data_IF_254833652890
#
_entry.id   IF_254833652890
#
_cell.length_a   1.000
_cell.length_b   1.000
_cell.length_c   1.000
_cell.angle_alpha   90.00
_cell.angle_beta   90.00
_cell.angle_gamma   90.00
#
_symmetry.space_group_name_H-M   'P 1'
#
loop_
_entity.id
_entity.type
_entity.pdbx_description
1 polymer ?
#
# COMPACT_ATOMS: atom_id res chain seq x y z
N UNK A 1 -2.38 -0.14 16.10
CA UNK A 1 -2.05 0.95 15.04
C UNK A 1 -1.72 0.24 13.78
N UNK A 2 -0.89 -0.76 13.91
CA UNK A 2 0.06 -1.43 12.61
C UNK A 2 -1.50 -2.01 11.70
N UNK A 3 -1.97 -2.59 12.90
CA UNK A 3 -3.13 -3.80 12.14
C UNK A 3 -4.48 -2.79 11.43
N UNK A 4 -4.65 -1.80 12.06
CA UNK A 4 -5.68 -0.63 11.03
C UNK A 4 -5.24 -0.23 10.22
N UNK A 5 -3.39 0.09 9.98
CA UNK A 5 -2.85 1.10 8.60
C UNK A 5 -3.04 -0.40 7.49
N UNK A 6 -2.93 -1.59 8.48
CA UNK A 6 -2.84 -2.76 7.00
C UNK A 6 -4.01 -2.68 6.16
N UNK A 7 -5.11 -2.53 7.10
CA UNK A 7 -6.47 -2.66 6.59
C UNK A 7 -6.98 -1.96 6.11
N UNK A 8 -6.19 -0.14 6.13
CA UNK A 8 -6.86 0.67 5.25
C UNK A 8 -6.26 0.54 3.90
N UNK A 9 -4.88 0.21 4.04
CA UNK A 9 -4.16 -0.18 2.96
C UNK A 9 -4.29 -1.04 1.92
N UNK A 10 -5.32 -1.90 2.11
CA UNK A 10 -5.80 -3.64 1.85
C UNK A 10 -7.02 -2.93 1.02
N UNK A 11 -7.87 -1.92 1.64
CA UNK A 11 -9.38 -1.50 1.19
C UNK A 11 -8.45 -0.27 -0.28
N UNK A 12 -7.30 0.19 0.17
CA UNK A 12 -6.78 0.78 -1.02
C UNK A 12 -6.64 0.23 -2.34
N UNK A 13 -6.11 -0.82 -2.30
CA UNK A 13 -5.72 -2.07 -3.38
C UNK A 13 -6.74 -2.61 -3.86
N UNK A 14 -8.06 -2.99 -2.72
CA UNK A 14 -9.28 -3.83 -3.45
C UNK A 14 -9.82 -2.35 -4.22
N UNK A 15 -9.82 -0.98 -3.79
CA UNK A 15 -10.45 0.17 -4.23
C UNK A 15 -10.07 -0.11 -5.88
N UNK A 16 -8.82 0.48 -5.73
CA UNK A 16 -8.33 0.23 -6.96
C UNK A 16 -8.50 -0.68 -8.22
N UNK A 17 -8.36 -2.18 -7.85
CA UNK A 17 -8.31 -3.08 -8.36
C UNK A 17 -10.36 -3.09 -8.98
N UNK A 18 -11.06 -2.34 -7.95
CA UNK A 18 -11.93 -2.55 -8.25
C UNK A 18 -12.62 -1.11 -9.31
N UNK A 19 -11.82 -0.38 -9.23
CA UNK A 19 -12.42 1.08 -10.28
C UNK A 19 -11.57 0.92 -11.57
N UNK A 20 -11.03 -0.04 -12.44
CA UNK A 20 -9.89 -0.56 -13.12
C UNK A 20 -10.98 -0.97 -14.53
N UNK A 21 -11.48 0.13 -15.37
CA UNK A 21 -12.43 0.17 -16.74
C UNK A 21 -12.11 -1.47 -17.39
N UNK A 22 -11.07 -1.84 -17.50
CA UNK A 22 -11.10 -3.11 -18.46
C UNK A 22 -12.02 -4.49 -17.24
N UNK A 23 -12.94 -4.09 -16.42
CA UNK A 23 -13.58 -4.72 -15.49
C UNK A 23 -15.13 -5.68 -16.40
N UNK A 24 -15.16 -5.65 -17.02
CA UNK A 24 -16.30 -5.93 -17.86
C UNK A 24 -16.45 -7.49 -17.97
N UNK A 25 -15.37 -8.07 -17.72
CA UNK A 25 -15.24 -9.78 -17.66
C UNK A 25 -15.05 -10.77 -16.75
N UNK A 26 -15.00 -9.58 -15.42
CA UNK A 26 -14.81 -10.37 -13.91
C UNK A 26 -15.70 -10.31 -13.18
N UNK A 27 -16.78 -10.10 -12.97
CA UNK A 27 -17.74 -9.92 -12.33
C UNK A 27 -18.93 -10.79 -12.59
N UNK A 28 -19.23 -12.30 -12.74
CA UNK A 28 -20.26 -12.48 -12.58
C UNK A 28 -20.22 -13.96 -12.02
N UNK A 29 -20.61 -14.35 -10.55
CA UNK A 29 -21.45 -14.73 -9.81
C UNK A 29 -20.07 -15.02 -8.45
N UNK A 30 -20.12 -14.64 -6.96
CA UNK A 30 -21.01 -15.41 -5.93
C UNK A 30 -21.35 -14.61 -4.73
N UNK A 31 -22.81 -14.20 -4.75
CA UNK A 31 -23.61 -14.17 -4.19
C UNK A 31 -23.32 -15.46 -3.02
N UNK A 32 -22.65 -15.51 -2.45
CA UNK A 32 -22.48 -16.74 -1.24
C UNK A 32 -22.48 -15.86 0.11
N UNK A 33 -23.57 -16.15 0.77
CA UNK A 33 -23.78 -15.46 2.28
C UNK A 33 -22.95 -15.89 3.31
N UNK A 34 -22.10 -15.43 3.67
CA UNK A 34 -20.95 -16.29 4.45
C UNK A 34 -21.44 -16.10 5.82
N UNK A 35 -21.53 -17.36 6.47
CA UNK A 35 -21.62 -17.66 7.78
C UNK A 35 -21.42 -16.57 8.84
N UNK A 36 -22.53 -15.58 9.47
CA UNK A 36 -22.17 -15.13 10.45
C UNK A 36 -22.36 -13.46 10.42
N UNK A 37 -22.76 -13.14 8.99
CA UNK A 37 -23.56 -11.73 8.26
C UNK A 37 -24.49 -11.99 8.38
N UNK A 38 -25.23 -12.05 9.97
CA UNK A 38 -26.79 -11.45 10.08
C UNK A 38 -26.81 -10.06 10.38
N UNK A 39 -27.99 -9.20 9.39
CA UNK A 39 -27.74 -8.05 9.51
C UNK A 39 -28.18 -7.65 11.05
N UNK A 40 -27.42 -6.13 10.92
CA UNK A 40 -27.02 -5.75 12.34
C UNK A 40 -28.42 -5.67 12.91
N UNK A 41 -28.52 -5.64 14.05
CA UNK A 41 -29.27 -5.66 15.25
C UNK A 41 -28.93 -4.21 15.54
N UNK A 42 -30.44 -3.73 15.97
CA UNK A 42 -30.33 -2.38 16.48
C UNK A 42 -30.31 -2.78 17.93
N UNK A 43 -28.82 -2.34 18.56
CA UNK A 43 -28.88 -2.29 19.97
C UNK A 43 -29.31 -1.44 20.52
N UNK A 44 -30.58 -1.01 20.76
CA UNK A 44 -31.27 -0.28 21.61
C UNK A 44 -31.07 0.84 22.31
N UNK A 45 -31.93 1.99 21.29
CA UNK A 45 -31.70 2.93 21.88
C UNK A 45 -31.74 3.45 23.32
N UNK A 46 -31.07 3.49 24.45
CA UNK A 46 -31.72 4.01 26.12
C UNK A 46 -31.91 5.08 26.04
N UNK A 47 -33.44 5.57 25.95
CA UNK A 47 -34.45 6.65 26.26
C UNK A 47 -34.20 6.95 27.81
N UNK A 48 -33.69 8.58 28.04
CA UNK A 48 -33.34 9.04 28.83
C UNK A 48 -35.31 10.25 29.25
N UNK A 49 -35.71 9.59 30.00
CA UNK A 49 -37.15 9.76 30.36
C UNK A 49 -37.24 8.88 31.58
N UNK A 50 -37.53 10.14 32.70
CA UNK A 50 -37.80 9.61 34.26
C UNK A 50 -37.68 8.30 34.51
N UNK A 51 -37.30 9.00 35.75
CA UNK A 51 -37.13 8.43 37.24
C UNK A 51 -36.55 9.32 38.59
N UNK A 52 -37.53 10.23 38.67
CA UNK A 52 -37.32 10.59 40.10
C UNK A 52 -37.33 10.04 41.32
N UNK A 53 -36.55 10.30 42.10
CA UNK A 53 -36.78 9.53 43.60
C UNK A 53 -35.91 8.60 43.88
N UNK A 54 -35.21 8.37 44.81
CA UNK A 54 -34.99 8.81 46.31
C UNK A 54 -33.47 8.64 46.50
N UNK A 55 -32.49 9.42 47.43
CA UNK A 55 -31.55 9.14 48.12
C UNK A 55 -31.09 7.89 48.58
N UNK A 56 -29.93 7.30 47.94
CA UNK A 56 -28.75 6.97 48.76
C UNK A 56 -27.56 7.27 48.20
N UNK A 57 -26.66 7.92 49.56
CA UNK A 57 -25.44 8.69 49.20
C UNK A 57 -24.38 7.24 48.96
N UNK A 58 -24.01 6.77 47.70
CA UNK A 58 -22.65 6.11 47.30
C UNK A 58 -21.74 7.23 46.92
N UNK A 59 -20.94 7.29 47.61
CA UNK A 59 -19.41 7.73 47.68
C UNK A 59 -18.58 7.35 47.00
N UNK A 60 -19.12 8.59 45.56
CA UNK A 60 -18.05 8.61 44.00
C UNK A 60 -16.61 9.36 44.93
N UNK A 61 -15.78 7.91 44.96
CA UNK A 61 -14.31 8.11 44.97
C UNK A 61 -14.54 8.72 43.44
N UNK A 62 -13.66 9.68 43.50
CA UNK A 62 -13.42 10.80 41.81
C UNK A 62 -12.40 9.98 42.09
N UNK A 63 -11.98 8.81 41.03
CA UNK A 63 -10.68 8.61 40.34
C UNK A 63 -9.82 10.05 39.88
N UNK A 64 -9.37 10.97 39.79
CA UNK A 64 -8.76 11.58 39.56
C UNK A 64 -7.78 10.70 37.84
N UNK A 65 -8.56 10.56 36.57
CA UNK A 65 -8.26 10.80 35.52
C UNK A 65 -7.31 11.84 34.94
N UNK A 66 -6.46 11.98 35.72
CA UNK A 66 -5.17 12.87 34.94
C UNK A 66 -4.88 11.84 33.73
N UNK A 67 -5.98 11.76 32.61
CA UNK A 67 -5.43 11.51 30.94
C UNK A 67 -4.22 11.79 31.08
N UNK A 68 -2.97 11.77 31.64
CA UNK A 68 -1.85 12.68 30.27
C UNK A 68 -2.10 12.66 28.83
N UNK A 69 -2.49 13.34 28.22
CA UNK A 69 -2.92 13.12 26.95
C UNK A 69 -1.28 13.26 26.13
N UNK A 70 -0.98 12.44 25.58
CA UNK A 70 0.39 11.91 25.35
C UNK A 70 -0.30 12.65 24.06
N UNK A 71 -0.14 14.00 23.71
CA UNK A 71 0.41 14.47 22.21
C UNK A 71 2.00 13.97 21.92
N UNK A 72 1.64 13.07 21.10
CA UNK A 72 2.51 12.49 20.37
C UNK A 72 2.85 13.41 19.51
N UNK A 73 3.56 14.66 19.70
CA UNK A 73 4.33 15.57 18.73
C UNK A 73 4.96 15.04 17.76
N UNK A 74 4.21 15.18 16.34
CA UNK A 74 4.83 14.20 15.16
C UNK A 74 5.82 15.26 14.68
N UNK A 75 6.94 14.55 15.58
CA UNK A 75 8.11 15.14 14.63
C UNK A 75 8.01 14.90 13.57
N UNK A 76 8.12 16.29 12.59
CA UNK A 76 8.76 15.97 10.82
C UNK A 76 9.70 15.97 10.78
N UNK A 77 9.42 14.31 10.04
CA UNK A 77 10.27 13.49 9.31
C UNK A 77 11.75 14.62 9.14
N UNK A 78 13.24 14.93 9.65
CA UNK A 78 14.05 15.25 9.52
C UNK A 78 14.76 14.93 8.41
N UNK A 79 14.76 16.27 7.52
CA UNK A 79 14.97 16.33 5.78
C UNK A 79 16.26 15.59 5.73
N UNK A 80 16.41 14.67 5.14
CA UNK A 80 17.59 14.09 4.40
C UNK A 80 18.37 14.82 3.10
N UNK A 81 18.00 14.92 2.31
CA UNK A 81 18.01 15.36 1.25
C UNK A 81 18.88 16.81 1.27
N UNK A 82 20.14 16.74 0.24
CA UNK A 82 20.53 18.23 0.77
C UNK A 82 20.09 19.02 -0.20
N UNK A 83 20.38 20.61 0.09
CA UNK A 83 19.69 21.14 -0.62
C UNK A 83 20.59 21.82 -2.48
N UNK A 84 20.42 20.33 -2.79
CA UNK A 84 21.16 20.73 -4.32
C UNK A 84 20.19 20.65 -5.86
N UNK A 85 20.69 20.05 -6.77
CA UNK A 85 19.71 20.04 -7.98
C UNK A 85 19.69 18.64 -7.52
N UNK A 86 18.00 18.22 -7.92
CA UNK A 86 17.32 17.14 -8.10
C UNK A 86 17.67 15.80 -8.85
N UNK A 87 18.68 16.31 -9.88
CA UNK A 87 19.86 15.31 -9.96
C UNK A 87 20.60 14.30 -9.23
N UNK A 88 20.92 15.45 -8.43
CA UNK A 88 22.64 15.29 -7.42
C UNK A 88 21.25 14.89 -5.86
N UNK A 89 20.43 15.16 -5.42
CA UNK A 89 19.07 14.37 -4.42
C UNK A 89 19.25 13.00 -4.89
N UNK A 90 18.82 12.59 -6.28
CA UNK A 90 18.79 11.43 -6.49
C UNK A 90 20.12 10.25 -6.70
N UNK A 91 21.02 11.26 -6.63
CA UNK A 91 21.97 10.33 -6.49
C UNK A 91 22.65 10.12 -5.32
N UNK A 92 22.52 10.66 -4.36
CA UNK A 92 22.67 11.29 -2.78
C UNK A 92 22.00 10.09 -2.19
N UNK A 93 19.93 9.94 -2.74
CA UNK A 93 19.90 8.67 -2.38
C UNK A 93 19.92 7.30 -2.84
N UNK A 94 20.52 7.73 -3.68
CA UNK A 94 20.61 5.97 -4.59
C UNK A 94 22.25 5.51 -3.92
N UNK A 95 23.19 6.74 -3.68
CA UNK A 95 23.72 5.96 -2.75
C UNK A 95 24.17 5.06 -1.45
N UNK A 96 22.27 5.42 -1.08
CA UNK A 96 22.33 4.28 0.48
C UNK A 96 22.16 2.94 -0.22
N UNK A 97 21.87 2.96 -1.09
CA UNK A 97 21.75 1.59 -2.02
C UNK A 97 22.93 0.79 -2.18
N UNK A 98 23.85 1.96 -2.84
CA UNK A 98 25.10 1.15 -2.48
C UNK A 98 25.33 0.37 -1.12
N UNK A 99 25.65 1.25 -0.23
CA UNK A 99 26.17 0.79 1.03
C UNK A 99 24.81 -0.42 1.69
N UNK A 100 24.31 -0.93 1.13
CA UNK A 100 22.75 -1.47 1.38
C UNK A 100 21.90 -1.09 2.96
N UNK A 101 22.08 0.47 2.95
CA UNK A 101 21.56 1.56 4.36
C UNK A 101 20.28 1.43 3.28
N UNK A 102 19.22 0.55 3.54
CA UNK A 102 18.00 0.52 2.88
C UNK A 102 16.84 1.58 3.90
N UNK A 103 17.29 1.47 4.80
CA UNK A 103 15.89 2.41 5.44
C UNK A 103 16.51 3.99 5.18
N UNK A 104 17.77 4.38 5.38
CA UNK A 104 17.94 6.01 4.52
C UNK A 104 17.38 5.73 3.29
N UNK A 105 18.67 4.85 2.75
CA UNK A 105 17.59 5.09 1.33
C UNK A 105 16.07 5.56 1.10
N UNK A 106 15.42 3.94 2.02
CA UNK A 106 13.35 4.63 1.74
C UNK A 106 13.49 6.16 2.31
N UNK A 107 13.80 6.68 3.25
CA UNK A 107 13.32 7.73 3.56
C UNK A 107 13.86 9.08 2.43
N UNK A 108 15.25 8.98 2.08
CA UNK A 108 15.68 9.98 1.50
C UNK A 108 14.84 9.70 -0.45
N UNK A 109 14.19 8.47 -0.96
CA UNK A 109 14.07 8.32 -2.09
C UNK A 109 12.41 8.63 -1.67
N UNK A 110 11.88 8.54 -0.49
CA UNK A 110 10.52 9.34 -0.48
C UNK A 110 10.20 10.66 -0.27
N UNK A 111 11.39 11.36 -0.01
CA UNK A 111 11.13 13.06 -0.04
C UNK A 111 11.71 13.06 -1.26
N UNK A 112 12.51 12.13 -1.74
CA UNK A 112 12.46 12.85 -2.94
C UNK A 112 11.47 13.44 -4.07
N UNK A 113 10.64 11.65 -3.93
CA UNK A 113 9.43 11.48 -4.46
C UNK A 113 8.16 13.15 -4.37
N UNK A 114 8.43 13.20 -3.29
CA UNK A 114 7.51 14.31 -2.45
C UNK A 114 7.71 15.51 -2.71
N UNK A 115 9.03 16.15 -2.72
CA UNK A 115 9.62 17.42 -3.01
C UNK A 115 9.65 17.79 -4.73
N UNK A 116 10.21 16.50 -5.41
CA UNK A 116 10.16 16.30 -7.04
C UNK A 116 9.48 16.13 -7.70
N UNK A 117 7.92 15.82 -7.65
CA UNK A 117 6.85 14.88 -8.23
C UNK A 117 6.74 14.53 -9.61
N UNK A 118 7.29 16.20 -10.39
CA UNK A 118 7.18 16.00 -11.79
C UNK A 118 8.41 15.90 -12.13
N UNK A 119 9.25 15.90 -11.80
CA UNK A 119 11.03 15.72 -11.90
C UNK A 119 11.01 14.14 -13.05
N UNK A 120 11.84 14.19 -14.09
CA UNK A 120 11.89 12.79 -15.05
C UNK A 120 12.68 11.87 -14.41
N UNK A 121 12.92 12.10 -12.75
CA UNK A 121 13.36 10.73 -11.87
C UNK A 121 12.32 10.55 -11.01
N UNK A 122 10.97 11.13 -10.44
CA UNK A 122 10.53 11.35 -9.54
C UNK A 122 9.95 9.47 -10.11
N UNK A 123 9.60 9.01 -11.09
CA UNK A 123 8.87 7.42 -11.22
C UNK A 123 10.16 6.74 -10.97
N UNK A 124 11.79 7.21 -11.16
CA UNK A 124 12.60 6.26 -10.81
C UNK A 124 13.16 5.74 -9.04
N UNK A 125 12.04 7.33 -8.70
CA UNK A 125 12.99 7.43 -6.84
C UNK A 125 11.60 6.53 -6.85
N UNK A 126 10.58 6.76 -7.05
CA UNK A 126 9.49 5.75 -6.69
C UNK A 126 9.57 4.14 -6.89
N UNK A 127 10.32 4.18 -7.63
CA UNK A 127 10.28 2.55 -7.97
C UNK A 127 11.56 1.99 -6.91
N UNK A 128 12.79 2.77 -6.46
CA UNK A 128 13.47 2.58 -5.73
C UNK A 128 13.09 2.46 -4.27
N UNK A 129 12.64 3.64 -4.41
CA UNK A 129 11.25 3.36 -2.56
C UNK A 129 10.78 2.16 -2.59
N UNK A 130 9.54 1.65 -3.06
CA UNK A 130 9.26 0.43 -3.02
C UNK A 130 10.04 -0.97 -3.50
N UNK A 131 11.51 -0.63 -3.76
CA UNK A 131 12.65 -1.87 -4.06
C UNK A 131 12.83 -1.94 -2.35
N UNK A 132 13.35 -0.55 -1.96
CA UNK A 132 14.17 -0.56 -0.30
C UNK A 132 12.91 -1.51 0.87
N UNK A 133 11.61 -1.66 0.48
CA UNK A 133 10.38 -2.12 1.32
C UNK A 133 10.53 -3.70 0.96
N UNK A 134 11.15 -4.02 -0.19
CA UNK A 134 10.97 -5.31 -0.85
C UNK A 134 12.35 -6.01 -0.17
N UNK A 135 13.40 -5.46 0.01
CA UNK A 135 14.51 -6.04 -0.12
C UNK A 135 14.73 -6.32 1.15
N UNK A 136 13.70 -5.68 2.12
CA UNK A 136 13.66 -6.08 3.28
C UNK A 136 12.18 -6.61 3.82
N UNK A 137 11.99 -7.46 2.58
CA UNK A 137 11.10 -7.94 2.89
C UNK A 137 9.65 -8.08 3.38
N UNK A 138 9.34 -6.60 3.26
CA UNK A 138 8.07 -5.78 4.13
C UNK A 138 7.33 -5.89 2.72
N UNK A 139 7.04 -7.15 2.38
CA UNK A 139 6.05 -7.08 1.02
C UNK A 139 4.83 -6.51 1.18
N UNK A 140 4.07 -5.82 2.04
CA UNK A 140 2.68 -5.12 2.29
C UNK A 140 2.89 -3.60 1.52
N UNK A 141 3.88 -3.02 2.38
CA UNK A 141 4.38 -1.84 2.39
C UNK A 141 5.53 -1.79 0.83
N UNK A 142 5.79 -2.72 0.08
CA UNK A 142 6.46 -2.72 -1.14
C UNK A 142 5.21 -3.01 -2.09
N UNK A 143 4.56 -3.48 -1.79
CA UNK A 143 3.05 -3.77 -3.08
C UNK A 143 2.68 -2.14 -3.08
N UNK A 144 2.29 -1.59 -1.78
CA UNK A 144 1.56 -0.64 -1.40
C UNK A 144 2.33 1.08 -2.21
N UNK A 145 3.87 0.74 -2.19
CA UNK A 145 4.88 2.00 -2.95
C UNK A 145 4.78 1.42 -4.66
N UNK A 146 4.71 0.24 -4.81
CA UNK A 146 4.91 -0.20 -6.37
C UNK A 146 3.50 0.28 -6.73
N UNK A 147 2.49 0.35 -5.88
CA UNK A 147 0.95 0.29 -6.85
C UNK A 147 1.10 2.05 -6.76
N UNK A 148 1.21 2.68 -6.14
CA UNK A 148 1.72 4.02 -6.39
C UNK A 148 2.38 4.32 -7.26
N UNK A 149 3.69 3.98 -7.61
CA UNK A 149 4.30 3.97 -8.86
C UNK A 149 3.81 3.79 -10.20
N UNK A 150 2.91 2.50 -10.23
CA UNK A 150 2.60 2.41 -11.20
C UNK A 150 1.30 3.76 -11.85
N UNK A 151 0.35 4.06 -10.55
CA UNK A 151 -0.81 5.07 -10.59
C UNK A 151 -0.20 6.44 -11.08
N UNK A 152 0.78 6.98 -10.27
CA UNK A 152 1.79 8.44 -10.57
C UNK A 152 2.03 8.23 -11.84
N UNK A 153 2.88 7.16 -11.83
CA UNK A 153 3.66 7.14 -13.41
C UNK A 153 3.22 6.35 -14.71
N UNK A 154 1.88 6.00 -15.13
CA UNK A 154 1.76 4.93 -15.61
C UNK A 154 2.59 5.25 -17.51
N UNK A 155 2.93 6.38 -17.63
CA UNK A 155 3.74 6.63 -18.43
C UNK A 155 5.54 6.14 -18.55
N UNK A 156 5.82 6.16 -17.38
CA UNK A 156 7.28 6.64 -16.84
C UNK A 156 7.91 4.88 -16.92
N UNK A 157 9.10 4.86 -17.23
CA UNK A 157 9.68 3.83 -17.77
C UNK A 157 9.84 2.66 -16.89
N UNK A 158 9.75 2.55 -15.62
CA UNK A 158 9.53 1.81 -14.48
C UNK A 158 8.05 1.45 -14.12
N UNK A 159 6.99 2.13 -15.10
CA UNK A 159 5.43 1.21 -14.58
C UNK A 159 5.38 -0.59 -14.88
N UNK A 160 6.06 -1.15 -16.14
CA UNK A 160 6.11 -1.99 -15.85
C UNK A 160 6.54 -3.42 -15.36
N UNK A 161 7.55 -2.83 -14.69
CA UNK A 161 8.16 -2.99 -13.60
C UNK A 161 7.59 -2.77 -12.02
N UNK A 162 6.88 -1.87 -12.30
CA UNK A 162 5.82 -1.46 -11.06
C UNK A 162 5.20 -2.74 -10.81
N UNK A 163 4.50 -2.44 -12.13
CA UNK A 163 2.99 -3.75 -12.14
C UNK A 163 3.58 -5.12 -11.77
N UNK A 164 4.42 -5.40 -12.61
CA UNK A 164 5.27 -6.46 -12.42
C UNK A 164 5.54 -7.10 -10.45
N UNK A 165 6.19 -5.80 -9.93
CA UNK A 165 7.07 -6.25 -8.51
C UNK A 165 5.61 -6.16 -7.92
N UNK A 166 4.36 -5.19 -7.83
CA UNK A 166 3.57 -4.99 -7.23
C UNK A 166 2.84 -6.79 -7.18
N UNK A 167 2.52 -7.28 -8.41
CA UNK A 167 2.00 -8.53 -8.74
C UNK A 167 2.89 -9.76 -7.79
N UNK A 168 4.33 -9.44 -7.96
CA UNK A 168 5.03 -10.37 -7.03
C UNK A 168 4.70 -10.04 -5.38
N UNK A 169 4.54 -8.96 -5.11
CA UNK A 169 4.38 -8.60 -3.79
C UNK A 169 3.21 -9.49 -2.84
N UNK A 170 2.17 -9.02 -3.95
CA UNK A 170 0.91 -9.73 -3.57
C UNK A 170 0.81 -10.97 -3.27
N UNK A 171 1.61 -11.86 -4.11
CA UNK A 171 1.48 -13.41 -4.20
C UNK A 171 2.24 -13.84 -2.76
N UNK A 172 3.52 -12.76 -2.48
CA UNK A 172 4.09 -12.92 -1.55
C UNK A 172 3.09 -12.45 0.11
N UNK A 173 2.58 -11.64 -0.02
CA UNK A 173 1.33 -11.61 1.20
C UNK A 173 0.29 -12.53 1.31
N UNK A 174 0.21 -13.40 -0.39
CA UNK A 174 -0.88 -14.67 0.21
C UNK A 174 -1.94 -13.98 -0.70
N UNK A 175 -1.77 -13.03 -1.66
CA UNK A 175 -2.63 -12.66 -2.43
C UNK A 175 -2.69 -13.06 -3.93
N UNK A 176 -2.53 -14.40 -4.13
CA UNK A 176 -2.27 -15.63 -4.80
C UNK A 176 -2.91 -14.74 -6.48
N UNK A 177 -4.33 -14.80 -6.17
CA UNK A 177 -5.03 -14.74 -7.59
C UNK A 177 -5.05 -13.53 -8.10
N UNK A 178 -4.64 -12.36 -6.87
CA UNK A 178 -4.39 -11.10 -7.69
C UNK A 178 -2.73 -10.71 -7.93
N UNK A 179 -2.18 -11.30 -7.33
CA UNK A 179 -0.46 -11.25 -8.08
C UNK A 179 -0.72 -11.85 -9.16
N UNK A 180 -0.85 -13.23 -9.48
CA UNK A 180 -1.53 -13.56 -10.82
C UNK A 180 -1.71 -12.82 -11.96
N UNK A 181 -3.15 -11.69 -11.90
CA UNK A 181 -3.54 -11.37 -12.78
C UNK A 181 -2.56 -10.21 -13.09
N UNK A 182 -1.87 -9.73 -12.00
CA UNK A 182 -0.88 -8.23 -12.06
C UNK A 182 0.32 -8.75 -12.90
N UNK A 183 0.93 -9.86 -12.78
CA UNK A 183 2.18 -10.71 -13.13
C UNK A 183 1.82 -11.09 -14.77
N UNK A 184 0.76 -11.82 -14.85
CA UNK A 184 0.19 -11.67 -16.57
C UNK A 184 -0.18 -10.92 -17.38
N UNK A 185 -0.74 -9.79 -16.65
CA UNK A 185 -0.93 -8.55 -16.92
C UNK A 185 0.10 -7.54 -17.88
N UNK A 186 1.14 -7.53 -17.76
CA UNK A 186 2.58 -6.97 -17.66
C UNK A 186 2.65 -7.20 -19.17
N UNK A 187 2.67 -7.79 -19.80
CA UNK A 187 2.47 -8.19 -21.60
C UNK A 187 1.69 -7.59 -22.05
N UNK A 188 0.72 -7.72 -21.53
CA UNK A 188 -0.84 -7.20 -22.09
C UNK A 188 -1.06 -5.75 -22.50
N UNK A 189 -0.39 -5.08 -20.74
CA UNK A 189 -0.84 -3.44 -20.62
C UNK A 189 0.72 -2.89 -20.96
N UNK A 190 1.87 -3.33 -21.43
CA UNK A 190 2.72 -2.88 -21.80
C UNK A 190 3.49 -3.64 -22.70
N UNK A 191 2.66 -3.78 -24.09
CA UNK A 191 3.37 -4.32 -25.25
C UNK A 191 5.03 -4.25 -25.34
N UNK A 192 5.13 -3.07 -25.36
CA UNK A 192 6.46 -2.21 -25.90
C UNK A 192 7.70 -2.17 -24.77
N UNK A 193 7.15 -2.97 -23.19
CA UNK A 193 7.90 -3.14 -22.27
C UNK A 193 8.73 -3.73 -22.87
N UNK A 194 11.03 -3.17 -21.78
CA UNK A 194 11.72 -4.23 -22.23
C UNK A 194 11.80 -5.79 -22.17
N UNK A 195 12.02 -6.48 -23.18
CA UNK A 195 11.68 -7.61 -23.14
C UNK A 195 12.78 -8.48 -22.14
N UNK A 196 13.27 -8.04 -21.16
CA UNK A 196 14.00 -8.56 -19.94
C UNK A 196 12.90 -8.39 -18.94
N UNK A 197 12.04 -7.36 -18.66
CA UNK A 197 10.66 -7.26 -17.92
C UNK A 197 9.50 -8.47 -18.29
N UNK A 198 9.39 -8.49 -19.60
CA UNK A 198 7.98 -9.82 -20.48
C UNK A 198 8.65 -10.90 -20.04
N UNK A 199 10.31 -11.18 -19.52
CA UNK A 199 11.03 -12.93 -19.99
C UNK A 199 10.60 -12.78 -17.74
N UNK A 200 10.78 -11.62 -17.27
CA UNK A 200 10.60 -11.95 -16.14
C UNK A 200 8.86 -12.03 -15.34
N UNK A 201 8.34 -11.33 -16.05
CA UNK A 201 6.98 -11.77 -15.74
C UNK A 201 6.60 -12.99 -16.13
N UNK A 202 7.25 -13.62 -17.14
CA UNK A 202 6.73 -15.05 -17.68
C UNK A 202 7.37 -15.96 -16.42
N UNK A 203 8.50 -15.93 -16.07
CA UNK A 203 9.63 -16.60 -14.97
C UNK A 203 8.50 -16.50 -14.26
N UNK A 204 8.37 -15.64 -13.70
CA UNK A 204 7.47 -15.45 -12.00
C UNK A 204 6.31 -15.70 -12.07
N UNK A 205 5.39 -15.95 -13.29
CA UNK A 205 4.17 -16.27 -13.71
C UNK A 205 4.34 -17.79 -13.32
N UNK A 206 5.42 -18.52 -13.70
CA UNK A 206 5.49 -20.02 -13.85
C UNK A 206 6.27 -20.48 -12.75
N UNK A 207 6.77 -19.61 -12.09
CA UNK A 207 7.33 -19.78 -10.67
C UNK A 207 5.90 -19.93 -9.40
N UNK A 208 5.07 -18.89 -9.70
CA UNK A 208 4.13 -19.00 -8.71
C UNK A 208 2.66 -19.63 -9.55
N UNK A 209 3.25 -20.58 -10.26
CA UNK A 209 1.74 -21.60 -11.33
C UNK A 209 0.76 -20.70 -11.36
N UNK A 210 1.08 -19.26 -11.58
CA UNK A 210 -0.08 -18.64 -11.61
C UNK A 210 -0.84 -19.37 -13.17
N UNK A 211 -2.20 -19.49 -13.16
CA UNK A 211 -3.37 -19.86 -14.15
C UNK A 211 -3.08 -19.06 -15.30
N UNK A 212 -3.03 -19.37 -16.21
CA UNK A 212 -2.85 -18.47 -18.06
C UNK A 212 -4.32 -18.16 -17.97
N UNK A 213 -5.01 -17.08 -17.92
CA UNK A 213 -6.41 -16.22 -18.42
C UNK A 213 -5.92 -16.54 -19.80
N UNK A 214 -6.97 -17.68 -19.77
CA UNK A 214 -7.34 -18.02 -21.57
C UNK A 214 -8.74 -16.72 -21.93
N UNK A 215 -7.75 -15.99 -22.86
CA UNK A 215 -8.43 -15.02 -23.24
C UNK A 215 -9.71 -15.50 -24.38
#
# INVERSE_FOLDING_TARGET
KVQADNQIRFTDLETFLNTNPNKENLVKKSEEILPGSSQPQDLGSISYKDSATKESEQQIQSIDTTATIVTETFQAEEKILPDVSAQEQYEFAASFLKVGDYTTAERAFREFVITNPDHKLAGNAQYWYAETFRIRQLYTDAASAYLEGYQKYPKGEKAPINLLKLGVSMVQIGEKDQGCRMINGVEKEFPEANQSVIQKAKYESQKFECKRQNS
#
